data_IF_782774946468
#
_entry.id   IF_782774946468
#
_cell.length_a   1.000
_cell.length_b   1.000
_cell.length_c   1.000
_cell.angle_alpha   90.00
_cell.angle_beta   90.00
_cell.angle_gamma   90.00
#
_symmetry.space_group_name_H-M   'P 1'
#
loop_
_entity.id
_entity.type
_entity.pdbx_description
1 polymer ?
#
# COMPACT_ATOMS: atom_id res chain seq x y z
N UNK A 1 -0.04 15.84 18.63
CA UNK A 1 -0.71 16.45 17.49
C UNK A 1 -0.36 15.91 16.67
N UNK A 2 -0.75 14.34 15.80
CA UNK A 2 -0.83 13.80 14.84
C UNK A 2 -1.31 14.17 13.75
N UNK A 3 -0.60 14.00 12.30
CA UNK A 3 -1.56 14.54 11.17
C UNK A 3 -2.66 13.77 10.93
N UNK A 4 -3.78 14.59 11.06
CA UNK A 4 -4.97 13.72 10.42
C UNK A 4 -4.88 13.15 8.41
N UNK A 5 -4.40 12.43 8.58
CA UNK A 5 -4.33 11.21 7.49
C UNK A 5 -5.55 10.74 7.62
N UNK A 6 -6.44 10.47 6.15
CA UNK A 6 -7.45 9.43 6.93
C UNK A 6 -6.75 8.19 5.85
N UNK A 7 -6.80 7.33 6.98
CA UNK A 7 -6.07 6.16 6.26
C UNK A 7 -6.59 5.37 6.05
N UNK A 8 -6.74 4.72 4.38
CA UNK A 8 -7.68 3.92 4.11
C UNK A 8 -6.38 2.76 3.91
N UNK A 9 -6.53 1.82 5.15
CA UNK A 9 -5.70 0.75 5.46
C UNK A 9 -6.19 -0.49 4.79
N UNK A 10 -6.16 -0.77 3.55
CA UNK A 10 -5.90 -1.72 2.87
C UNK A 10 -5.02 -2.46 3.26
N UNK A 11 -5.15 -3.73 3.56
CA UNK A 11 -4.58 -4.60 4.24
C UNK A 11 -4.76 -5.86 2.83
N UNK A 12 -3.56 -5.52 2.23
CA UNK A 12 -3.69 -6.69 0.98
C UNK A 12 -2.83 -8.36 1.14
N UNK A 13 -3.80 -9.25 2.00
CA UNK A 13 -3.27 -10.69 2.50
C UNK A 13 -2.84 -10.93 0.69
N UNK A 14 -1.92 -11.33 0.44
CA UNK A 14 -1.48 -12.19 -0.79
C UNK A 14 -1.02 -13.72 -0.28
N UNK A 15 -1.58 -14.34 -0.68
CA UNK A 15 -1.68 -16.00 -0.72
C UNK A 15 -0.32 -16.46 -1.91
N UNK A 16 0.67 -17.04 -1.06
CA UNK A 16 2.36 -16.90 -1.86
C UNK A 16 1.96 -18.17 -3.15
N UNK A 17 3.01 -17.16 -3.99
CA UNK A 17 3.63 -17.94 -5.22
C UNK A 17 2.92 -18.31 -6.47
N UNK A 18 1.86 -17.56 -6.79
CA UNK A 18 1.21 -17.87 -8.30
C UNK A 18 1.11 -16.54 -9.00
N UNK A 19 1.99 -15.36 -8.55
CA UNK A 19 1.80 -14.10 -9.15
C UNK A 19 0.39 -13.59 -9.07
N UNK A 20 -0.64 -13.74 -8.26
CA UNK A 20 -1.84 -13.66 -7.60
C UNK A 20 -2.12 -11.82 -6.89
N UNK A 21 -0.93 -12.47 -5.98
CA UNK A 21 -0.53 -11.15 -5.09
C UNK A 21 -0.39 -9.68 -5.79
N UNK A 22 0.21 -9.98 -6.64
CA UNK A 22 0.57 -8.52 -7.61
C UNK A 22 -0.70 -7.77 -8.13
N UNK A 23 -1.29 -9.18 -9.07
CA UNK A 23 -2.46 -8.79 -9.69
C UNK A 23 -3.82 -8.28 -8.81
N UNK A 24 -4.12 -8.77 -7.74
CA UNK A 24 -4.76 -8.36 -6.77
C UNK A 24 -4.56 -6.80 -6.19
N UNK A 25 -2.83 -6.37 -6.05
CA UNK A 25 -2.25 -5.54 -5.36
C UNK A 25 -2.86 -4.51 -6.65
N UNK A 26 -2.61 -4.53 -7.84
CA UNK A 26 -2.85 -3.90 -8.75
C UNK A 26 -4.49 -3.53 -8.94
N UNK A 27 -5.23 -4.63 -8.98
CA UNK A 27 -6.39 -4.10 -9.31
C UNK A 27 -7.26 -3.28 -7.67
N UNK A 28 -6.43 -3.63 -7.03
CA UNK A 28 -7.02 -2.51 -5.45
C UNK A 28 -5.99 -1.00 -6.06
N UNK A 29 -4.89 -1.21 -6.67
CA UNK A 29 -4.53 0.82 -6.85
C UNK A 29 -5.54 1.10 -8.16
N UNK A 30 -6.31 0.05 -9.04
CA UNK A 30 -7.23 0.29 -9.88
C UNK A 30 -8.50 1.06 -9.41
N UNK A 31 -9.21 0.32 -8.34
CA UNK A 31 -10.30 0.83 -8.07
C UNK A 31 -10.02 2.04 -6.65
N UNK A 32 -8.60 2.36 -6.36
CA UNK A 32 -8.19 3.42 -5.69
C UNK A 32 -8.68 4.67 -6.68
N UNK A 33 -8.16 4.55 -7.89
CA UNK A 33 -7.89 4.83 -8.96
C UNK A 33 -9.54 5.96 -9.57
N UNK A 34 -10.53 5.14 -9.03
CA UNK A 34 -11.48 5.23 -10.29
C UNK A 34 -12.77 5.70 -8.85
N UNK A 35 -12.07 5.11 -7.06
CA UNK A 35 -13.42 5.97 -5.90
C UNK A 35 -12.83 6.78 -5.08
N UNK A 36 -11.64 6.69 -4.90
CA UNK A 36 -10.40 7.77 -4.34
C UNK A 36 -9.98 8.58 -4.11
N UNK A 37 -9.28 8.93 -6.03
CA UNK A 37 -8.17 9.20 -6.48
C UNK A 37 -8.85 11.16 -6.53
N UNK A 38 -8.10 11.89 -6.11
CA UNK A 38 -6.47 11.74 -6.00
C UNK A 38 -6.14 11.71 -4.39
N UNK A 39 -5.48 10.64 -3.50
CA UNK A 39 -5.33 10.03 -2.73
C UNK A 39 -4.10 9.81 -2.13
N UNK A 40 -3.35 9.84 -1.50
CA UNK A 40 -2.24 8.93 -1.07
C UNK A 40 -2.75 7.37 -0.38
N UNK A 41 -2.26 6.48 -1.34
CA UNK A 41 -2.55 5.16 -0.95
C UNK A 41 -1.04 4.72 0.04
N UNK A 42 -1.68 4.04 0.97
CA UNK A 42 -0.61 3.41 1.88
C UNK A 42 -0.70 1.72 2.13
N UNK A 43 0.31 1.09 2.20
CA UNK A 43 0.34 -0.01 2.83
C UNK A 43 1.86 -0.26 4.01
N UNK A 44 0.98 -0.62 5.38
CA UNK A 44 1.59 -1.37 6.62
C UNK A 44 2.19 -2.53 5.81
N UNK A 45 3.42 -2.18 6.14
CA UNK A 45 3.97 -3.88 6.02
C UNK A 45 4.81 -4.46 6.98
N UNK A 46 5.01 -5.75 7.80
CA UNK A 46 5.18 -6.57 8.79
C UNK A 46 7.17 -6.36 8.37
N UNK A 47 8.34 -6.33 8.80
CA UNK A 47 9.13 -6.33 8.24
C UNK A 47 9.97 -7.36 8.03
N UNK A 48 9.74 -8.41 8.43
CA UNK A 48 10.45 -9.58 8.14
C UNK A 48 9.04 -10.30 6.77
N UNK A 49 8.33 -9.19 6.29
CA UNK A 49 7.19 -9.84 4.66
C UNK A 49 8.38 -9.09 3.79
N UNK A 50 9.10 -9.91 3.42
CA UNK A 50 9.89 -8.97 2.16
C UNK A 50 9.15 -9.18 0.93
N UNK A 51 8.09 -10.29 0.89
CA UNK A 51 7.61 -10.69 -0.28
C UNK A 51 6.19 -9.31 -0.57
N UNK A 52 5.38 -8.74 0.53
CA UNK A 52 4.83 -8.22 0.35
C UNK A 52 4.88 -7.16 0.24
N UNK A 53 6.72 -6.64 0.55
CA UNK A 53 7.43 -5.33 0.20
C UNK A 53 7.85 -5.26 -1.32
N UNK A 54 8.13 -6.53 -1.86
CA UNK A 54 8.15 -6.84 -3.20
C UNK A 54 7.17 -6.40 -3.82
N UNK A 55 5.98 -6.57 -3.78
CA UNK A 55 4.36 -6.72 -4.26
C UNK A 55 4.16 -5.21 -4.08
N UNK A 56 4.63 -4.15 -3.32
CA UNK A 56 4.65 -3.01 -3.15
C UNK A 56 5.24 -2.38 -3.71
N UNK A 57 6.32 -2.53 -3.91
CA UNK A 57 7.75 -1.67 -5.24
C UNK A 57 7.12 -1.97 -6.35
N UNK A 58 6.95 -3.09 -6.62
CA UNK A 58 5.91 -3.52 -8.00
C UNK A 58 4.95 -2.87 -8.52
N UNK A 59 3.77 -2.37 -7.83
CA UNK A 59 2.88 -1.75 -8.50
C UNK A 59 3.12 0.25 -7.76
N UNK A 60 4.51 0.21 -7.84
CA UNK A 60 4.77 1.43 -7.59
C UNK A 60 5.01 2.48 -6.33
N UNK A 61 4.55 1.20 -4.91
CA UNK A 61 4.66 2.51 -3.93
C UNK A 61 6.27 2.38 -3.92
N UNK A 62 6.52 3.54 -3.06
CA UNK A 62 8.11 3.93 -2.39
C UNK A 62 7.95 3.56 -0.84
N UNK A 63 8.90 3.32 -0.28
CA UNK A 63 9.03 3.53 1.80
C UNK A 63 8.63 4.95 1.93
N UNK A 64 7.67 5.70 2.59
CA UNK A 64 7.65 6.67 3.15
C UNK A 64 7.75 7.08 4.77
N UNK A 65 7.44 6.32 5.40
CA UNK A 65 7.52 6.26 6.77
C UNK A 65 7.46 5.01 7.48
N UNK A 66 8.35 4.66 8.55
CA UNK A 66 8.37 3.81 9.52
C UNK A 66 6.99 3.80 11.12
N UNK A 67 6.12 2.59 10.93
CA UNK A 67 5.00 2.62 12.39
C UNK A 67 5.84 2.09 13.04
N UNK A 68 5.79 3.25 14.21
CA UNK A 68 6.53 2.66 15.68
C UNK A 68 5.02 2.09 16.76
N UNK A 69 3.88 1.90 16.31
CA UNK A 69 2.86 2.01 17.29
C UNK A 69 3.34 1.22 18.17
N UNK A 70 4.08 -0.04 17.52
CA UNK A 70 4.54 -1.46 19.15
C UNK A 70 5.97 -0.97 19.22
N UNK A 71 6.18 -1.15 20.59
CA UNK A 71 7.98 -0.98 21.19
C UNK A 71 8.91 -2.12 20.37
N UNK A 72 8.19 -3.49 20.12
CA UNK A 72 9.34 -4.41 20.14
C UNK A 72 9.12 -4.46 18.28
N UNK A 73 8.31 -3.70 17.06
CA UNK A 73 8.18 -3.86 15.94
C UNK A 73 8.23 -2.63 15.59
N UNK A 74 9.29 -2.50 14.41
CA UNK A 74 8.67 -1.86 13.47
C UNK A 74 8.36 -1.43 12.24
N UNK A 75 7.23 -1.21 11.12
CA UNK A 75 6.87 -1.98 10.48
C UNK A 75 6.76 -0.55 9.68
N UNK A 76 7.17 -1.54 8.20
CA UNK A 76 7.32 -0.36 6.69
C UNK A 76 6.23 0.58 6.45
N UNK A 77 6.24 1.55 6.10
CA UNK A 77 5.18 2.14 5.63
C UNK A 77 5.26 2.26 3.85
N UNK A 78 4.78 1.72 3.36
CA UNK A 78 4.96 2.33 2.14
C UNK A 78 3.72 3.04 1.46
N UNK A 79 3.49 3.35 0.29
CA UNK A 79 3.02 4.50 -0.01
C UNK A 79 2.99 4.94 -1.59
N UNK A 80 2.43 5.56 -2.38
CA UNK A 80 2.46 6.06 -3.53
C UNK A 80 0.55 7.17 -3.44
N UNK A 81 0.96 8.33 -4.54
CA UNK A 81 0.05 8.71 -4.85
C UNK A 81 -0.57 8.42 -5.98
N UNK A 82 -1.68 8.27 -6.12
CA UNK A 82 -3.02 7.99 -6.79
C UNK A 82 -3.84 8.91 -7.73
N UNK A 83 -3.26 9.23 -9.02
CA UNK A 83 -4.19 10.13 -9.89
C UNK A 83 -5.37 9.48 -10.14
N UNK A 84 -6.68 9.85 -10.70
CA UNK A 84 -8.10 10.06 -11.19
C UNK A 84 -7.53 9.29 -12.35
N UNK A 85 -8.55 7.84 -12.59
CA UNK A 85 -8.40 7.53 -13.65
C UNK A 85 -8.47 8.32 -14.84
N UNK A 86 -7.70 8.78 -16.24
CA UNK A 86 -7.99 9.65 -17.38
C UNK A 86 -9.53 9.15 -17.90
N UNK A 87 -10.60 9.82 -17.48
CA UNK A 87 -11.59 9.48 -18.42
C UNK A 87 -11.25 10.28 -19.93
N UNK A 88 -11.18 9.30 -20.53
CA UNK A 88 -10.97 9.66 -22.21
C UNK A 88 -12.49 9.70 -22.62
#
# INVERSE_FOLDING_TARGET
MLPSWKSATTSVVGCRGHGFATEAARACVELVAQEFAPTLLTAIIHPENAASRGVAEKVGMTHIDDDHAHPWIVRTVMGMQVSPASSD
#
